data_IF_824621178251
#
_entry.id   IF_824621178251
#
_cell.length_a   1.000
_cell.length_b   1.000
_cell.length_c   1.000
_cell.angle_alpha   90.00
_cell.angle_beta   90.00
_cell.angle_gamma   90.00
#
_symmetry.space_group_name_H-M   'P 1'
#
loop_
_entity.id
_entity.type
_entity.pdbx_description
1 polymer ?
#
# COMPACT_ATOMS: atom_id res chain seq x y z
N UNK A 1 -9.90 -3.49 7.26
CA UNK A 1 -8.60 -4.54 7.75
C UNK A 1 -10.22 -4.99 8.11
N UNK A 2 -10.23 -6.08 8.93
CA UNK A 2 -11.89 -7.10 9.39
C UNK A 2 -11.48 -6.29 11.02
N UNK A 3 -10.47 -5.78 11.42
CA UNK A 3 -10.69 -5.83 12.51
C UNK A 3 -11.08 -4.30 12.86
N UNK A 4 -11.04 -4.00 11.92
CA UNK A 4 -11.83 -2.16 11.96
C UNK A 4 -13.47 -2.31 11.56
N UNK A 5 -13.74 -3.34 11.41
CA UNK A 5 -15.27 -3.82 11.57
C UNK A 5 -16.28 -3.72 12.93
N UNK A 6 -16.58 -2.90 12.99
CA UNK A 6 -18.28 -2.91 14.02
C UNK A 6 -19.73 -2.96 13.61
N UNK A 7 -20.37 -3.73 14.63
CA UNK A 7 -21.89 -3.76 14.63
C UNK A 7 -22.49 -2.44 14.05
N UNK A 8 -23.01 -2.53 12.54
CA UNK A 8 -23.70 -1.07 11.99
C UNK A 8 -22.62 -0.82 11.15
N UNK A 9 -21.80 -1.50 11.38
CA UNK A 9 -20.72 -0.92 9.56
C UNK A 9 -21.60 -1.63 8.54
N UNK A 10 -21.10 -0.12 7.20
CA UNK A 10 -22.14 -0.64 6.10
C UNK A 10 -21.31 -1.49 5.31
N UNK A 11 -21.05 -2.14 4.76
CA UNK A 11 -20.72 -2.94 3.90
C UNK A 11 -21.30 -3.20 2.17
N UNK A 12 -20.90 -2.72 1.34
CA UNK A 12 -21.42 -3.38 -0.30
C UNK A 12 -21.18 -4.19 -1.03
N UNK A 13 -22.62 -4.92 -1.19
CA UNK A 13 -22.56 -6.44 -1.71
C UNK A 13 -22.26 -6.09 -3.37
N UNK A 14 -21.97 -7.01 -4.46
CA UNK A 14 -21.89 -7.02 -5.84
C UNK A 14 -22.71 -6.52 -6.59
N UNK A 15 -23.97 -5.96 -6.15
CA UNK A 15 -25.14 -5.01 -6.42
C UNK A 15 -25.19 -3.55 -6.44
N UNK A 16 -24.14 -3.44 -5.11
CA UNK A 16 -23.99 -1.99 -5.30
C UNK A 16 -24.91 -1.50 -3.80
N UNK A 17 -25.61 -2.80 -3.27
CA UNK A 17 -26.60 -2.45 -2.29
C UNK A 17 -25.77 -1.77 -0.97
N UNK A 18 -26.13 -1.55 -0.14
CA UNK A 18 -25.35 -1.46 1.24
C UNK A 18 -26.57 -2.44 2.18
N UNK A 19 -24.92 -3.21 2.94
CA UNK A 19 -25.26 -4.55 3.67
C UNK A 19 -25.06 -3.96 5.11
N UNK A 20 -25.38 -4.46 6.14
CA UNK A 20 -25.13 -4.02 7.54
C UNK A 20 -24.25 -5.09 8.14
N UNK A 21 -23.13 -4.47 9.35
CA UNK A 21 -22.80 -5.64 10.02
C UNK A 21 -23.92 -5.55 11.02
N UNK A 22 -24.16 -7.12 11.23
CA UNK A 22 -25.03 -7.23 12.37
C UNK A 22 -24.61 -7.67 13.37
N UNK A 23 -23.61 -8.84 13.31
CA UNK A 23 -22.88 -9.47 14.76
C UNK A 23 -21.44 -9.69 14.15
N UNK A 24 -20.71 -9.70 15.21
CA UNK A 24 -19.23 -9.84 15.04
C UNK A 24 -18.78 -11.15 16.09
N UNK A 25 -18.08 -12.10 15.54
CA UNK A 25 -17.71 -13.12 16.81
C UNK A 25 -16.19 -13.26 16.55
N UNK A 26 -15.55 -13.24 17.79
CA UNK A 26 -14.22 -13.78 18.03
C UNK A 26 -14.26 -15.04 18.88
N UNK A 27 -13.55 -15.89 17.57
CA UNK A 27 -13.25 -17.40 18.20
C UNK A 27 -11.90 -17.84 18.70
N UNK A 28 -11.80 -17.56 20.07
CA UNK A 28 -10.11 -18.08 20.15
C UNK A 28 -10.15 -19.75 20.14
N UNK A 29 -8.34 -19.93 19.70
CA UNK A 29 -8.51 -20.86 18.77
C UNK A 29 -7.70 -22.07 19.40
N UNK A 30 -7.33 -21.68 21.04
CA UNK A 30 -6.34 -21.56 21.44
C UNK A 30 -5.15 -22.13 20.58
N UNK A 31 -4.27 -23.17 21.23
CA UNK A 31 -3.09 -23.42 20.02
C UNK A 31 -3.59 -24.22 18.56
N UNK A 32 -4.17 -23.85 18.14
CA UNK A 32 -4.63 -24.32 17.02
C UNK A 32 -4.50 -23.39 15.70
N UNK A 33 -3.27 -23.65 14.77
CA UNK A 33 -3.44 -22.63 13.61
C UNK A 33 -4.45 -22.71 12.49
N UNK A 34 -4.97 -21.88 12.06
CA UNK A 34 -6.32 -21.97 11.00
C UNK A 34 -5.40 -21.39 9.55
N UNK A 35 -5.02 -21.89 8.67
CA UNK A 35 -5.03 -21.35 7.34
C UNK A 35 -5.77 -20.59 6.88
N UNK A 36 -5.35 -19.32 6.81
CA UNK A 36 -6.03 -17.88 6.13
C UNK A 36 -5.48 -18.00 5.02
N UNK A 37 -6.18 -17.57 3.70
CA UNK A 37 -5.81 -17.09 2.44
C UNK A 37 -5.81 -15.92 2.35
N UNK A 38 -5.56 -15.24 1.66
CA UNK A 38 -5.38 -13.62 1.29
C UNK A 38 -5.62 -14.26 -0.03
N UNK A 39 -6.29 -13.49 -1.19
CA UNK A 39 -6.56 -13.23 -2.80
C UNK A 39 -6.07 -12.63 -2.76
N UNK A 40 -5.07 -12.01 -3.84
CA UNK A 40 -4.75 -10.82 -4.61
C UNK A 40 -5.16 -11.39 -6.24
N UNK A 41 -6.18 -10.37 -6.45
CA UNK A 41 -6.80 -9.80 -7.66
C UNK A 41 -6.13 -8.91 -8.45
N UNK A 42 -4.98 -9.33 -9.62
CA UNK A 42 -4.60 -8.54 -10.59
C UNK A 42 -5.28 -7.32 -10.63
N UNK A 43 -4.61 -6.23 -10.97
CA UNK A 43 -5.21 -4.78 -11.31
C UNK A 43 -6.55 -4.29 -10.32
N UNK A 44 -7.05 -4.82 -9.62
CA UNK A 44 -8.32 -4.20 -9.15
C UNK A 44 -8.19 -4.33 -7.20
N UNK A 45 -7.13 -5.30 -7.23
CA UNK A 45 -6.99 -5.46 -5.09
C UNK A 45 -8.74 -5.56 -4.72
N UNK A 46 -9.50 -5.81 -5.47
CA UNK A 46 -11.15 -6.11 -4.86
C UNK A 46 -11.96 -6.95 -5.06
N UNK A 47 -12.28 -8.34 -4.37
CA UNK A 47 -13.22 -9.68 -4.49
C UNK A 47 -14.14 -9.28 -4.06
N UNK A 48 -15.23 -10.57 -4.14
CA UNK A 48 -16.17 -10.42 -3.41
C UNK A 48 -16.36 -12.01 -2.78
N UNK A 49 -16.39 -11.68 -1.18
CA UNK A 49 -16.32 -12.65 -0.19
C UNK A 49 -18.00 -13.03 0.16
N UNK A 50 -18.16 -14.54 0.63
CA UNK A 50 -19.03 -14.94 1.14
C UNK A 50 -20.29 -15.24 0.29
N UNK A 51 -21.47 -15.73 0.95
CA UNK A 51 -22.87 -16.31 0.24
C UNK A 51 -23.51 -14.64 -0.15
N UNK A 52 -23.03 -13.59 0.92
CA UNK A 52 -23.81 -12.39 0.12
C UNK A 52 -23.09 -11.57 -0.50
N UNK A 53 -21.92 -12.54 -1.17
CA UNK A 53 -20.84 -11.18 -2.10
C UNK A 53 -20.54 -9.70 -1.82
N UNK A 54 -19.36 -10.18 -0.45
CA UNK A 54 -19.40 -8.58 -0.08
C UNK A 54 -18.18 -8.05 -0.75
N UNK A 55 -18.34 -6.56 -1.12
CA UNK A 55 -16.91 -6.02 -1.76
C UNK A 55 -16.11 -5.87 -0.70
N UNK A 56 -14.68 -6.85 -0.86
CA UNK A 56 -13.45 -6.87 -0.23
C UNK A 56 -12.56 -5.98 -0.85
N UNK A 57 -11.59 -4.61 -0.85
CA UNK A 57 -10.64 -4.39 -0.97
C UNK A 57 -9.28 -4.56 -0.14
N UNK A 58 -8.56 -5.09 -0.74
CA UNK A 58 -7.35 -5.40 -0.83
C UNK A 58 -5.99 -4.25 0.04
N UNK A 59 -6.29 -3.41 0.12
CA UNK A 59 -5.92 -2.05 0.48
C UNK A 59 -4.20 -1.94 0.49
N UNK A 60 -3.48 -2.83 0.91
CA UNK A 60 -2.10 -3.10 1.20
C UNK A 60 -1.43 -3.01 -0.02
N UNK A 61 -0.34 -2.30 0.02
CA UNK A 61 0.34 -1.56 -1.07
C UNK A 61 -0.40 -0.42 -2.17
N UNK A 62 -1.69 -0.23 -2.17
CA UNK A 62 -2.09 0.47 -2.74
C UNK A 62 -1.59 1.62 -3.13
N UNK A 63 -1.43 2.04 -4.71
CA UNK A 63 -0.85 2.99 -5.36
C UNK A 63 -1.23 4.12 -6.22
N UNK A 64 -0.87 5.58 -5.63
CA UNK A 64 -1.31 6.90 -6.38
C UNK A 64 -0.97 8.11 -6.23
N UNK A 65 -1.29 8.75 -6.19
CA UNK A 65 -0.77 10.43 -5.80
C UNK A 65 -1.20 10.71 -4.33
N UNK A 66 0.33 10.83 -3.87
CA UNK A 66 -0.27 11.44 -2.85
C UNK A 66 -1.44 12.05 -2.18
N UNK A 67 -1.71 13.14 -2.22
CA UNK A 67 -2.97 13.79 -2.07
C UNK A 67 -4.39 13.03 -2.48
N UNK A 68 -4.13 12.56 -2.60
CA UNK A 68 -5.59 11.28 -3.40
C UNK A 68 -5.58 9.83 -2.59
N UNK A 69 -4.52 9.47 -2.14
CA UNK A 69 -4.84 8.34 -1.43
C UNK A 69 -5.25 8.51 -0.09
N UNK A 70 -6.48 8.25 0.73
CA UNK A 70 -7.15 8.16 1.69
C UNK A 70 -5.88 7.54 3.00
N UNK A 71 -6.07 8.08 4.12
CA UNK A 71 -5.75 7.68 5.43
C UNK A 71 -6.20 6.29 5.73
N UNK A 72 -5.55 5.51 5.91
CA UNK A 72 -5.96 4.15 6.51
C UNK A 72 -5.20 3.97 8.09
N UNK A 73 -5.87 3.10 8.81
CA UNK A 73 -5.29 2.80 10.08
C UNK A 73 -4.58 1.92 10.21
N UNK A 74 -3.28 1.88 10.67
CA UNK A 74 -1.89 0.78 10.61
C UNK A 74 -0.89 1.08 9.80
N UNK A 75 -1.39 1.83 8.87
CA UNK A 75 -0.84 2.14 7.23
C UNK A 75 0.00 3.37 7.10
N UNK A 76 0.77 3.98 6.37
CA UNK A 76 1.24 4.99 6.15
C UNK A 76 1.60 5.41 4.54
N UNK A 77 1.09 6.33 4.18
CA UNK A 77 1.53 6.35 2.89
C UNK A 77 3.20 7.34 2.46
N UNK A 78 3.82 6.24 1.72
CA UNK A 78 5.02 6.19 1.58
C UNK A 78 5.55 7.00 0.51
N UNK A 79 5.85 8.33 0.69
CA UNK A 79 6.38 9.12 -0.68
C UNK A 79 7.44 7.99 -1.57
N UNK A 80 7.39 7.98 -2.94
CA UNK A 80 8.87 7.43 -3.64
C UNK A 80 8.75 8.32 -4.70
N UNK A 81 10.07 9.01 -4.97
CA UNK A 81 10.88 8.95 -3.48
C UNK A 81 11.05 9.75 -2.51
N UNK A 82 12.40 9.73 -1.79
CA UNK A 82 12.18 10.61 -0.56
C UNK A 82 12.10 12.36 -1.15
N UNK A 83 10.48 12.48 -1.13
CA UNK A 83 10.19 13.95 -1.27
C UNK A 83 11.51 15.18 -1.36
N UNK A 84 12.12 15.32 -0.43
CA UNK A 84 13.18 15.89 -0.23
C UNK A 84 14.60 16.00 -0.76
N UNK A 85 14.64 15.23 -1.03
CA UNK A 85 15.88 14.82 -2.09
C UNK A 85 15.43 14.96 -3.32
N UNK A 86 14.32 14.47 -3.59
CA UNK A 86 13.49 14.46 -4.91
C UNK A 86 13.68 16.00 -5.44
N UNK A 87 13.01 16.79 -4.57
CA UNK A 87 13.26 18.26 -5.17
C UNK A 87 14.44 18.76 -5.52
N UNK A 88 15.30 18.22 -4.88
CA UNK A 88 16.73 18.78 -5.08
C UNK A 88 17.32 18.65 -6.42
N UNK A 89 16.97 17.26 -7.04
CA UNK A 89 17.38 16.31 -7.79
C UNK A 89 16.49 16.97 -9.43
N UNK A 90 15.31 17.45 -9.09
CA UNK A 90 14.08 17.85 -9.53
C UNK A 90 13.13 19.19 -8.87
N UNK A 91 13.72 20.11 -9.04
CA UNK A 91 12.96 21.19 -8.49
C UNK A 91 11.32 21.71 -9.08
N UNK A 92 11.63 20.85 -10.09
CA UNK A 92 9.54 20.71 -10.65
C UNK A 92 9.25 20.15 -9.97
N UNK A 93 9.44 18.92 -9.49
CA UNK A 93 8.71 17.86 -8.93
C UNK A 93 8.02 18.72 -7.87
N UNK A 94 6.86 18.02 -7.59
CA UNK A 94 5.36 18.16 -6.51
C UNK A 94 5.05 17.10 -5.81
N UNK A 95 5.91 17.09 -4.49
CA UNK A 95 5.35 15.53 -3.62
C UNK A 95 4.13 15.39 -3.38
N UNK A 96 3.33 16.90 -3.39
CA UNK A 96 1.61 16.55 -3.42
C UNK A 96 1.05 15.80 -4.24
N UNK A 97 1.52 15.61 -5.46
CA UNK A 97 1.03 14.66 -6.50
C UNK A 97 1.92 13.53 -6.99
N UNK A 98 2.90 13.35 -6.28
CA UNK A 98 3.91 12.55 -6.46
C UNK A 98 3.53 11.02 -6.13
N UNK A 99 3.91 9.89 -7.43
CA UNK A 99 3.79 8.84 -7.33
C UNK A 99 4.47 8.13 -5.57
N UNK A 100 2.93 7.23 -4.66
CA UNK A 100 2.79 7.05 -3.32
C UNK A 100 2.64 6.01 -3.34
N UNK A 101 3.22 4.72 -2.51
CA UNK A 101 2.55 3.73 -1.60
C UNK A 101 1.88 3.32 -0.46
N UNK A 102 0.86 2.86 0.05
CA UNK A 102 0.96 2.39 1.55
C UNK A 102 1.51 1.71 1.60
N UNK A 103 1.80 1.70 2.74
CA UNK A 103 2.92 0.67 3.43
C UNK A 103 2.10 0.16 4.84
N UNK A 104 3.19 -0.92 5.27
CA UNK A 104 2.21 -0.93 6.61
C UNK A 104 3.40 0.15 7.62
N UNK A 105 2.52 0.30 8.60
CA UNK A 105 3.82 1.17 9.70
C UNK A 105 4.94 0.70 10.21
N UNK A 106 5.49 -1.07 10.59
CA UNK A 106 6.58 -1.86 10.21
C UNK A 106 7.28 -1.92 8.96
N UNK A 107 8.43 -1.32 9.07
CA UNK A 107 9.11 -1.21 8.14
C UNK A 107 9.16 0.04 7.60
N UNK A 108 8.50 1.24 7.71
CA UNK A 108 8.45 2.77 7.77
C UNK A 108 8.24 3.98 9.05
N UNK A 109 8.07 3.42 9.65
CA UNK A 109 7.88 4.70 10.56
C UNK A 109 8.16 3.51 12.19
N UNK A 110 7.80 2.18 12.34
CA UNK A 110 8.26 1.41 13.28
C UNK A 110 8.96 0.38 12.64
N UNK A 111 10.30 0.10 13.49
CA UNK A 111 11.37 -0.92 13.16
C UNK A 111 10.53 -1.94 12.94
N UNK A 112 10.79 -2.80 12.03
CA UNK A 112 10.44 -4.09 11.52
C UNK A 112 12.10 -4.79 11.72
N UNK A 113 11.75 -6.59 11.93
CA UNK A 113 12.90 -7.26 11.92
C UNK A 113 13.85 -7.12 10.33
N UNK A 114 13.54 -6.71 9.43
CA UNK A 114 13.90 -6.86 8.02
C UNK A 114 14.46 -5.15 8.18
N UNK A 115 14.36 -4.01 9.00
CA UNK A 115 14.98 -3.00 9.17
C UNK A 115 13.82 -1.69 8.66
N UNK A 116 14.12 -1.13 8.29
CA UNK A 116 13.22 0.42 8.01
C UNK A 116 13.62 0.48 6.61
N UNK A 117 12.77 1.48 5.77
CA UNK A 117 13.25 1.93 4.72
C UNK A 117 14.15 2.80 4.73
N UNK A 118 15.57 2.64 3.88
CA UNK A 118 16.43 3.30 4.06
C UNK A 118 16.31 4.31 3.56
N UNK A 119 17.02 5.76 4.32
CA UNK A 119 17.10 7.08 3.89
C UNK A 119 18.35 7.97 3.48
N UNK A 120 18.97 6.55 3.35
CA UNK A 120 20.63 6.89 2.65
C UNK A 120 20.68 7.54 1.39
N UNK A 121 21.03 8.42 0.73
CA UNK A 121 21.05 9.38 -0.56
C UNK A 121 22.71 9.21 -1.17
N UNK A 122 23.68 8.21 -0.54
CA UNK A 122 24.96 8.36 -0.87
C UNK A 122 25.53 7.74 -2.15
N UNK A 123 25.70 8.77 -3.09
CA UNK A 123 26.06 7.73 -4.36
C UNK A 123 25.01 8.25 -5.58
N UNK A 124 24.02 8.81 -4.83
CA UNK A 124 23.18 9.05 -5.89
C UNK A 124 22.56 10.25 -6.39
N UNK A 125 22.81 10.34 -7.75
CA UNK A 125 23.22 11.77 -8.42
C UNK A 125 21.87 12.27 -9.57
N UNK A 126 21.18 11.39 -9.70
CA UNK A 126 19.91 11.65 -10.54
C UNK A 126 18.56 11.39 -9.94
N UNK A 127 17.44 11.70 -10.28
CA UNK A 127 16.12 11.11 -10.15
C UNK A 127 15.98 10.08 -10.20
N UNK A 128 16.03 9.06 -11.65
CA UNK A 128 15.78 8.01 -11.53
C UNK A 128 16.61 7.02 -10.94
N UNK A 129 17.49 7.14 -10.58
CA UNK A 129 18.63 6.26 -9.35
C UNK A 129 17.85 6.60 -8.15
N UNK A 130 17.64 7.60 -7.72
CA UNK A 130 16.48 8.61 -6.33
C UNK A 130 15.36 6.95 -6.23
N UNK A 131 14.66 7.05 -7.44
CA UNK A 131 13.35 6.54 -7.56
C UNK A 131 13.71 4.94 -7.53
N UNK A 132 14.37 4.27 -8.55
CA UNK A 132 14.94 2.84 -8.43
C UNK A 132 15.67 2.47 -7.06
N UNK A 133 16.32 3.53 -6.20
CA UNK A 133 17.07 2.83 -5.52
C UNK A 133 15.46 2.41 -3.87
N UNK A 134 14.77 3.79 -3.89
CA UNK A 134 13.12 3.61 -2.97
C UNK A 134 12.44 2.08 -3.11
N UNK A 135 12.55 1.97 -4.86
CA UNK A 135 11.24 0.67 -5.21
C UNK A 135 12.30 -0.73 -4.63
N UNK A 136 14.03 -0.57 -4.54
CA UNK A 136 14.55 -1.55 -4.20
C UNK A 136 14.42 -1.56 -2.61
N UNK A 137 14.82 -0.67 -1.94
CA UNK A 137 14.10 -0.75 -0.53
C UNK A 137 12.46 -1.05 0.15
N UNK A 138 11.77 -0.54 -0.92
CA UNK A 138 10.69 -1.62 -1.00
C UNK A 138 10.61 -2.99 -0.72
N UNK A 139 10.87 -3.05 -1.89
CA UNK A 139 11.26 -4.81 -1.84
C UNK A 139 11.67 -5.82 -0.79
N UNK A 140 12.61 -4.35 -0.39
CA UNK A 140 13.80 -5.30 0.85
C UNK A 140 13.10 -5.40 1.91
N UNK A 141 12.22 -4.63 2.33
CA UNK A 141 11.46 -4.37 3.62
C UNK A 141 10.25 -5.11 3.37
N UNK A 142 9.58 -4.83 2.65
CA UNK A 142 7.96 -5.54 2.26
C UNK A 142 8.51 -6.52 1.10
N UNK A 143 9.12 -7.56 1.28
CA UNK A 143 9.19 -8.97 0.38
C UNK A 143 7.32 -9.36 -0.15
N UNK A 144 6.63 -8.88 -0.01
CA UNK A 144 5.31 -9.57 0.13
C UNK A 144 5.02 -7.82 -0.65
N UNK A 145 5.25 -7.09 -1.27
CA UNK A 145 4.77 -6.22 -2.14
C UNK A 145 4.73 -6.85 -3.35
N UNK A 146 2.97 -6.65 -3.88
CA UNK A 146 3.13 -7.20 -5.36
C UNK A 146 3.83 -6.55 -6.30
N UNK A 147 4.20 -7.01 -7.52
CA UNK A 147 5.07 -6.50 -8.61
C UNK A 147 3.88 -5.47 -9.39
N UNK A 148 2.46 -5.95 -9.42
CA UNK A 148 1.77 -5.12 -10.12
C UNK A 148 1.74 -3.65 -9.30
N UNK A 149 2.18 -3.20 -8.02
CA UNK A 149 1.87 -2.30 -7.19
C UNK A 149 3.30 -1.64 -7.71
N UNK A 150 4.65 -1.98 -7.95
CA UNK A 150 6.38 -1.83 -8.15
C UNK A 150 5.62 -1.44 -9.81
N UNK A 151 4.98 -2.07 -10.37
CA UNK A 151 5.01 -1.48 -11.86
C UNK A 151 3.94 -0.48 -12.29
N UNK A 152 3.05 -0.33 -11.32
CA UNK A 152 2.00 1.03 -11.30
C UNK A 152 3.12 2.33 -10.89
N UNK A 153 3.32 2.12 -9.71
CA UNK A 153 4.61 3.13 -8.97
C UNK A 153 5.76 3.42 -10.45
N UNK A 154 6.60 2.64 -11.22
CA UNK A 154 7.06 2.83 -12.33
C UNK A 154 6.51 3.34 -13.83
N UNK A 155 5.45 2.71 -13.68
CA UNK A 155 4.67 3.38 -14.71
C UNK A 155 4.10 5.01 -14.62
N UNK A 156 3.50 5.26 -13.47
CA UNK A 156 3.16 6.36 -12.85
C UNK A 156 4.81 7.54 -13.19
N UNK A 157 5.78 7.04 -12.73
CA UNK A 157 6.98 7.74 -13.11
C UNK A 157 7.28 8.03 -14.66
N UNK A 158 7.13 7.07 -15.29
CA UNK A 158 7.58 7.02 -16.59
C UNK A 158 6.65 8.17 -17.97
N UNK A 159 5.26 8.47 -16.89
CA UNK A 159 4.32 9.23 -17.52
C UNK A 159 4.99 10.67 -16.84
N UNK A 160 5.44 10.76 -15.70
CA UNK A 160 5.66 12.01 -15.81
C UNK A 160 7.26 12.08 -16.24
N UNK A 161 7.67 11.41 -17.09
CA UNK A 161 9.04 12.03 -17.75
C UNK A 161 10.04 10.92 -17.82
N UNK A 162 9.98 10.37 -16.58
CA UNK A 162 11.34 9.60 -15.95
C UNK A 162 12.04 8.72 -16.71
N UNK A 163 13.02 8.04 -16.62
CA UNK A 163 13.37 7.05 -17.72
C UNK A 163 14.10 5.97 -16.39
N UNK A 164 13.48 5.23 -16.36
CA UNK A 164 13.52 3.95 -15.67
C UNK A 164 13.83 2.89 -16.28
#
# INVERSE_FOLDING_TARGET
SAEALWIGAELIDKNGNVVLVEQLYRENLGDESVKVYNFQVEEYHTYFVGRTMILVHNAKYDVGKYNEMPNEPGMDKHHVPQKAVMKKLDPNYDPSTGPSIKVPKEGHTIKDPRGIVSRSTKGINSPSELIMRDINELRRVYPDIPESSINKLINMFKEMGYKL
#
